data_IF_090703392353
#
_entry.id   IF_090703392353
#
_cell.length_a   1.000
_cell.length_b   1.000
_cell.length_c   1.000
_cell.angle_alpha   90.00
_cell.angle_beta   90.00
_cell.angle_gamma   90.00
#
_symmetry.space_group_name_H-M   'P 1'
#
loop_
_entity.id
_entity.type
_entity.pdbx_description
1 polymer ?
#
# COMPACT_ATOMS: atom_id res chain seq x y z
N UNK A 1 -9.91 -8.81 22.81
CA UNK A 1 -10.49 -9.15 21.25
C UNK A 1 -11.35 -8.12 20.23
N UNK A 2 -12.80 -7.99 20.16
CA UNK A 2 -13.49 -7.84 19.32
C UNK A 2 -13.07 -6.54 18.79
N UNK A 3 -13.00 -5.36 19.60
CA UNK A 3 -12.73 -4.51 18.57
C UNK A 3 -11.34 -4.52 17.85
N UNK A 4 -10.42 -5.53 17.69
CA UNK A 4 -9.24 -5.82 16.85
C UNK A 4 -9.97 -6.57 15.52
N UNK A 5 -10.71 -7.43 16.14
CA UNK A 5 -11.50 -7.81 15.02
C UNK A 5 -12.40 -7.09 13.70
N UNK A 6 -12.83 -5.93 14.44
CA UNK A 6 -13.99 -4.92 14.05
C UNK A 6 -13.21 -4.09 12.91
N UNK A 7 -11.97 -3.53 13.50
CA UNK A 7 -10.77 -2.86 12.78
C UNK A 7 -10.80 -3.64 11.60
N UNK A 8 -9.88 -4.80 11.67
CA UNK A 8 -9.38 -5.75 10.89
C UNK A 8 -10.78 -5.82 9.99
N UNK A 9 -11.77 -6.27 10.33
CA UNK A 9 -12.87 -6.48 9.26
C UNK A 9 -13.16 -5.26 8.28
N UNK A 10 -12.82 -4.00 8.82
CA UNK A 10 -13.13 -2.72 8.29
C UNK A 10 -11.70 -2.30 7.50
N UNK A 11 -10.69 -3.20 7.41
CA UNK A 11 -9.67 -2.80 7.02
C UNK A 11 -8.56 -1.68 7.20
N UNK A 12 -9.19 -1.75 8.74
CA UNK A 12 -8.20 -0.42 9.44
C UNK A 12 -7.13 -1.32 10.06
N UNK A 13 -6.02 -1.78 9.30
CA UNK A 13 -5.16 -2.81 9.97
C UNK A 13 -3.97 -2.10 10.56
N UNK A 14 -3.45 -0.64 10.32
CA UNK A 14 -2.30 -0.45 11.43
C UNK A 14 -2.71 -0.15 12.80
N UNK A 15 -4.14 0.36 12.83
CA UNK A 15 -5.16 0.39 13.92
C UNK A 15 -5.26 -0.54 14.85
N UNK A 16 -5.90 -2.08 13.70
CA UNK A 16 -6.02 -3.48 14.70
C UNK A 16 -4.64 -3.57 15.23
N UNK A 17 -3.46 -4.18 14.32
CA UNK A 17 -2.27 -4.49 14.73
C UNK A 17 -1.81 -4.07 16.29
N UNK A 18 -1.75 -2.91 17.18
CA UNK A 18 -1.77 -2.90 18.78
C UNK A 18 -2.23 -3.73 19.30
N UNK A 19 -3.76 -3.49 18.72
CA UNK A 19 -4.76 -4.53 19.51
C UNK A 19 -4.29 -6.03 20.15
N UNK A 20 -4.09 -6.58 18.72
CA UNK A 20 -3.61 -7.85 18.50
C UNK A 20 -2.50 -8.96 19.37
N UNK A 21 -1.65 -7.36 18.98
CA UNK A 21 0.14 -7.55 20.03
C UNK A 21 -0.49 -7.58 21.30
N UNK A 22 -1.50 -6.69 22.05
CA UNK A 22 -1.64 -6.80 23.55
C UNK A 22 -2.62 -8.02 23.80
N UNK A 23 -3.42 -8.16 23.00
CA UNK A 23 -3.81 -9.78 23.41
C UNK A 23 -3.13 -11.15 23.47
N UNK A 24 -2.13 -10.95 22.55
CA UNK A 24 -1.47 -12.20 22.15
C UNK A 24 -0.37 -11.99 23.54
N UNK A 25 -0.34 -11.05 24.00
CA UNK A 25 1.06 -10.80 24.85
C UNK A 25 0.01 -11.17 26.10
N UNK A 26 -1.10 -10.90 26.66
CA UNK A 26 -1.89 -11.59 27.25
C UNK A 26 -2.57 -13.07 27.45
N UNK A 27 -2.81 -13.39 25.94
CA UNK A 27 -3.18 -14.92 25.82
C UNK A 27 -2.97 -15.38 24.62
N UNK A 28 -1.98 -16.32 24.70
CA UNK A 28 -1.68 -16.94 23.12
C UNK A 28 -3.27 -17.41 22.62
N UNK A 29 -3.07 -16.56 21.51
CA UNK A 29 -4.21 -17.15 20.60
C UNK A 29 -3.84 -17.16 18.78
N UNK A 30 -4.04 -18.62 18.18
CA UNK A 30 -3.95 -18.72 16.89
C UNK A 30 -4.36 -17.97 16.19
N UNK A 31 -5.80 -17.59 16.39
CA UNK A 31 -6.40 -16.88 15.19
C UNK A 31 -6.03 -15.37 15.46
N UNK A 32 -5.64 -14.66 17.04
CA UNK A 32 -5.06 -13.64 16.92
C UNK A 32 -3.82 -13.72 16.22
N UNK A 33 -2.75 -14.29 16.17
CA UNK A 33 -1.16 -14.55 15.78
C UNK A 33 -1.97 -14.36 13.86
N UNK A 34 -2.81 -15.50 13.53
CA UNK A 34 -2.76 -15.60 12.07
C UNK A 34 -3.25 -13.93 11.50
N UNK A 35 -4.66 -13.44 11.86
CA UNK A 35 -5.02 -12.06 11.74
C UNK A 35 -4.06 -10.73 12.04
N UNK A 36 -3.01 -10.67 13.01
CA UNK A 36 -1.70 -9.89 13.06
C UNK A 36 -1.07 -9.91 11.80
N UNK A 37 -0.52 -11.54 11.33
CA UNK A 37 0.61 -11.65 10.24
C UNK A 37 -0.23 -10.73 8.92
N UNK A 38 -1.31 -11.40 8.71
CA UNK A 38 -2.67 -10.38 7.83
C UNK A 38 -2.38 -8.84 7.61
N UNK A 39 -2.21 -8.62 8.92
CA UNK A 39 -2.12 -7.20 8.94
C UNK A 39 -0.77 -6.66 8.47
N UNK A 40 -0.41 -7.39 8.67
CA UNK A 40 1.63 -6.82 8.28
C UNK A 40 1.98 -7.26 7.15
N UNK A 41 0.91 -8.37 6.37
CA UNK A 41 1.05 -8.25 4.97
C UNK A 41 0.31 -7.46 4.01
N UNK A 42 -0.78 -6.95 4.50
CA UNK A 42 -1.56 -5.68 4.15
C UNK A 42 -1.29 -4.69 3.88
N UNK A 43 0.02 -4.87 4.70
CA UNK A 43 0.80 -3.30 4.91
C UNK A 43 2.05 -3.33 4.23
N UNK A 44 2.66 -4.17 3.65
CA UNK A 44 3.89 -4.35 3.33
C UNK A 44 4.89 -4.64 4.43
N UNK A 45 4.72 -5.19 5.50
CA UNK A 45 5.36 -5.33 6.32
C UNK A 45 5.85 -6.56 6.54
N UNK A 46 6.61 -6.92 5.75
CA UNK A 46 6.85 -8.20 4.92
C UNK A 46 8.25 -8.91 6.13
N UNK A 47 9.12 -8.01 6.92
CA UNK A 47 9.70 -8.67 7.49
C UNK A 47 9.25 -8.67 9.15
N UNK A 48 8.40 -7.97 9.22
CA UNK A 48 7.54 -8.84 10.83
C UNK A 48 6.65 -9.67 10.67
N UNK A 49 6.32 -9.36 9.80
CA UNK A 49 5.30 -11.12 9.06
C UNK A 49 6.30 -12.10 9.02
N UNK A 50 7.52 -12.11 8.44
CA UNK A 50 8.38 -13.15 8.33
C UNK A 50 8.73 -13.95 9.76
N UNK A 51 9.29 -12.71 10.82
CA UNK A 51 9.35 -13.37 12.21
C UNK A 51 8.43 -14.03 12.45
N UNK A 52 7.08 -13.34 12.72
CA UNK A 52 6.05 -14.20 13.47
C UNK A 52 5.70 -15.90 12.37
N UNK A 53 6.01 -15.62 11.56
CA UNK A 53 5.52 -16.86 10.61
C UNK A 53 6.85 -18.04 10.47
N UNK A 54 8.02 -17.28 10.78
CA UNK A 54 9.21 -18.48 11.52
C UNK A 54 8.82 -19.32 12.49
N UNK A 55 8.72 -18.41 13.56
CA UNK A 55 7.88 -18.96 14.74
C UNK A 55 7.06 -20.25 14.81
N UNK A 56 6.09 -19.48 13.86
CA UNK A 56 5.12 -20.82 13.78
C UNK A 56 5.44 -21.68 12.56
N UNK A 57 6.50 -21.96 11.72
CA UNK A 57 6.32 -23.31 11.07
C UNK A 57 8.09 -23.84 11.83
N UNK A 58 7.99 -23.42 12.95
CA UNK A 58 9.02 -24.41 13.93
C UNK A 58 8.41 -25.04 14.72
N UNK A 59 6.89 -25.04 14.96
CA UNK A 59 5.99 -25.91 15.99
C UNK A 59 6.30 -26.77 15.33
N UNK A 60 6.09 -28.06 16.04
CA UNK A 60 6.30 -29.48 15.93
C UNK A 60 5.39 -30.03 15.20
N UNK A 61 4.02 -29.58 14.87
CA UNK A 61 3.09 -29.59 13.74
C UNK A 61 2.32 -28.19 13.09
N UNK A 62 3.38 -27.53 12.38
CA UNK A 62 3.02 -26.50 11.78
C UNK A 62 1.60 -26.88 10.66
N UNK A 63 0.68 -26.04 10.14
CA UNK A 63 -0.51 -26.09 9.35
C UNK A 63 0.62 -26.08 7.99
N UNK A 64 -0.03 -26.42 6.48
CA UNK A 64 0.24 -26.14 5.57
C UNK A 64 -0.18 -24.62 5.40
N UNK A 65 -1.19 -23.81 5.98
CA UNK A 65 -1.18 -22.67 5.54
C UNK A 65 -0.22 -21.50 5.86
N UNK A 66 0.44 -22.30 6.91
CA UNK A 66 1.44 -20.89 7.33
C UNK A 66 2.85 -21.20 6.79
N UNK A 67 3.36 -22.50 6.81
CA UNK A 67 4.27 -23.37 5.63
C UNK A 67 4.17 -22.63 4.05
N UNK A 68 3.49 -22.33 3.87
CA UNK A 68 2.63 -21.84 2.40
C UNK A 68 3.12 -19.99 2.20
N UNK A 69 2.20 -19.69 3.44
CA UNK A 69 2.10 -18.15 3.37
C UNK A 69 3.93 -18.07 4.22
N UNK A 70 4.21 -18.63 4.67
CA UNK A 70 5.91 -18.25 5.59
C UNK A 70 7.12 -18.28 4.21
N UNK A 71 6.25 -19.47 3.14
CA UNK A 71 7.68 -19.75 2.17
C UNK A 71 7.37 -18.25 0.71
N UNK A 72 5.72 -17.81 0.91
CA UNK A 72 5.25 -16.88 -0.01
C UNK A 72 6.42 -15.29 0.53
N UNK A 73 6.34 -15.24 2.20
CA UNK A 73 7.26 -14.26 2.73
C UNK A 73 9.06 -14.37 2.34
N UNK A 74 9.19 -15.53 2.42
CA UNK A 74 10.42 -15.55 2.11
C UNK A 74 10.94 -15.12 0.61
N UNK A 75 10.02 -15.36 -0.07
CA UNK A 75 10.22 -15.24 -1.80
C UNK A 75 9.98 -13.52 -1.82
N UNK A 76 9.14 -12.51 -1.10
CA UNK A 76 8.80 -11.52 -1.02
C UNK A 76 10.25 -10.39 -0.73
N UNK A 77 10.93 -11.30 0.72
CA UNK A 77 12.02 -10.83 0.94
C UNK A 77 13.05 -11.25 0.36
N UNK A 78 13.34 -11.80 -1.06
CA UNK A 78 14.30 -12.28 -1.70
C UNK A 78 14.93 -13.18 -1.22
N UNK A 79 14.64 -14.13 -0.03
CA UNK A 79 15.28 -15.56 0.66
C UNK A 79 14.82 -16.40 0.03
N UNK A 80 15.19 -16.76 -1.58
CA UNK A 80 14.71 -17.80 -1.85
C UNK A 80 15.87 -18.91 -1.90
N UNK A 81 16.63 -19.20 -1.34
CA UNK A 81 17.48 -20.35 -0.69
C UNK A 81 16.50 -20.97 0.20
N UNK A 82 15.97 -20.22 1.38
CA UNK A 82 15.50 -20.98 2.31
C UNK A 82 13.90 -21.57 2.41
N UNK A 83 13.58 -21.34 1.12
CA UNK A 83 12.54 -21.54 0.16
C UNK A 83 11.94 -23.07 0.19
N UNK A 84 13.19 -24.08 -0.36
CA UNK A 84 12.60 -25.34 -0.44
C UNK A 84 12.74 -26.04 0.76
N UNK A 85 13.52 -26.00 2.06
CA UNK A 85 13.75 -26.24 3.12
C UNK A 85 11.92 -26.51 3.71
N UNK A 86 11.11 -25.12 3.27
CA UNK A 86 10.72 -24.79 4.43
C UNK A 86 8.89 -25.88 3.64
N UNK A 87 9.10 -25.82 2.32
CA UNK A 87 8.37 -26.22 1.46
C UNK A 87 8.15 -28.12 1.67
N UNK A 88 9.61 -28.37 1.90
CA UNK A 88 9.63 -29.83 2.01
C UNK A 88 9.02 -30.75 3.17
N UNK A 89 8.52 -29.86 4.29
CA UNK A 89 7.68 -29.52 5.48
C UNK A 89 6.05 -30.01 5.49
N UNK A 90 5.68 -29.41 4.16
CA UNK A 90 4.45 -29.75 3.51
C UNK A 90 3.95 -31.26 3.58
N UNK A 91 2.87 -31.37 3.93
CA UNK A 91 2.53 -32.45 3.66
C UNK A 91 1.53 -32.96 2.48
N UNK A 92 2.01 -34.10 1.93
CA UNK A 92 1.89 -33.55 0.44
C UNK A 92 0.38 -33.99 -0.47
N UNK A 93 0.39 -33.30 -1.21
CA UNK A 93 -1.30 -33.40 -1.91
C UNK A 93 -0.82 -32.78 -3.09
N UNK A 94 -2.13 -33.10 -3.82
CA UNK A 94 -2.11 -32.15 -5.21
C UNK A 94 -1.79 -30.86 -5.78
N UNK A 95 -2.78 -30.08 -4.60
CA UNK A 95 -2.96 -28.80 -4.41
C UNK A 95 -1.57 -28.24 -3.63
N UNK A 96 -0.96 -29.11 -2.55
CA UNK A 96 0.64 -28.35 -2.11
C UNK A 96 1.16 -28.66 -3.70
N UNK A 97 1.49 -29.58 -4.35
CA UNK A 97 2.22 -29.28 -5.66
C UNK A 97 2.33 -28.54 -6.15
N UNK A 98 1.22 -28.09 -6.52
CA UNK A 98 0.34 -26.91 -7.49
C UNK A 98 1.36 -25.68 -6.92
N UNK A 99 1.06 -25.47 -5.18
CA UNK A 99 1.51 -24.12 -4.63
C UNK A 99 3.44 -24.60 -5.04
N UNK A 100 3.61 -25.51 -4.56
CA UNK A 100 5.44 -25.24 -4.69
C UNK A 100 5.71 -24.94 -5.59
N UNK A 101 4.91 -25.93 -6.79
CA UNK A 101 5.41 -25.55 -8.24
C UNK A 101 5.69 -23.50 -8.51
N UNK A 102 4.19 -23.37 -8.06
CA UNK A 102 4.49 -21.61 -8.08
C UNK A 102 4.89 -20.95 -7.57
N UNK A 103 5.78 -20.95 -6.29
CA UNK A 103 6.63 -21.20 -5.67
C UNK A 103 7.60 -20.46 -5.88
N UNK A 104 8.21 -21.99 -6.40
CA UNK A 104 9.56 -21.99 -6.76
C UNK A 104 9.75 -21.46 -8.22
N UNK A 105 8.98 -21.59 -9.06
CA UNK A 105 9.25 -20.34 -10.27
C UNK A 105 9.39 -19.04 -9.80
N UNK A 106 8.26 -18.17 -8.98
CA UNK A 106 8.73 -17.01 -8.52
C UNK A 106 9.87 -17.23 -8.22
N UNK A 107 10.84 -17.72 -7.25
CA UNK A 107 12.45 -17.95 -7.44
C UNK A 107 12.98 -17.88 -8.62
N UNK A 108 13.04 -18.69 -9.22
CA UNK A 108 13.93 -19.21 -10.25
C UNK A 108 13.76 -17.56 -11.27
N UNK A 109 12.33 -17.17 -11.59
CA UNK A 109 12.01 -15.68 -12.28
C UNK A 109 12.25 -14.59 -11.85
N UNK A 110 12.74 -14.67 -10.24
CA UNK A 110 13.89 -13.90 -9.71
C UNK A 110 14.87 -13.76 -9.94
N UNK A 111 15.51 -15.27 -9.62
CA UNK A 111 17.06 -15.16 -10.20
C UNK A 111 17.49 -14.69 -11.76
N UNK A 112 16.41 -15.60 -12.64
CA UNK A 112 16.48 -15.21 -14.30
C UNK A 112 16.30 -14.17 -14.94
N UNK A 113 15.06 -13.50 -14.96
CA UNK A 113 14.57 -12.80 -15.29
C UNK A 113 15.64 -11.07 -15.73
N UNK A 114 15.59 -11.30 -17.72
CA UNK A 114 16.15 -10.24 -17.81
C UNK A 114 15.71 -8.97 -18.09
N UNK A 115 15.91 -8.01 -18.01
CA UNK A 115 15.32 -6.61 -18.54
C UNK A 115 14.91 -6.59 -19.76
N UNK A 116 13.52 -6.87 -19.88
CA UNK A 116 12.48 -6.52 -21.47
C UNK A 116 13.61 -5.06 -22.27
N UNK A 117 13.92 -4.24 -21.71
CA UNK A 117 14.96 -3.45 -22.40
C UNK A 117 16.54 -3.24 -21.85
N UNK A 118 17.44 -3.42 -22.79
CA UNK A 118 18.89 -3.73 -22.26
C UNK A 118 19.29 -1.84 -22.58
N UNK A 119 18.90 -1.50 -23.17
CA UNK A 119 19.51 -0.44 -23.22
C UNK A 119 18.82 0.96 -22.27
N UNK A 120 18.07 0.59 -21.64
CA UNK A 120 17.38 1.59 -20.68
C UNK A 120 17.64 1.61 -19.26
N UNK A 121 18.66 2.84 -19.30
CA UNK A 121 18.83 3.19 -17.61
C UNK A 121 17.95 3.45 -16.68
N UNK A 122 17.26 2.32 -15.63
CA UNK A 122 16.09 2.97 -14.96
C UNK A 122 16.81 3.42 -13.55
N UNK A 123 16.32 4.78 -13.62
CA UNK A 123 17.19 5.15 -12.45
C UNK A 123 16.07 5.22 -11.11
N UNK A 124 16.02 6.29 -9.95
CA UNK A 124 15.02 5.96 -9.39
C UNK A 124 15.26 7.61 -9.05
N UNK A 125 13.49 7.75 -8.67
CA UNK A 125 13.42 9.69 -9.53
C UNK A 125 13.86 10.62 -8.12
N UNK A 126 14.18 11.22 -8.19
CA UNK A 126 15.01 12.08 -7.44
C UNK A 126 14.42 12.24 -5.79
N UNK A 127 13.03 12.64 -6.18
CA UNK A 127 12.07 12.88 -4.86
C UNK A 127 11.05 11.93 -4.38
N UNK A 128 11.32 10.39 -4.88
CA UNK A 128 11.31 9.02 -4.17
C UNK A 128 11.93 9.44 -2.57
N UNK A 129 10.60 8.47 -1.68
CA UNK A 129 11.03 8.57 -0.06
C UNK A 129 10.59 7.36 0.61
N UNK A 130 10.57 7.42 1.70
CA UNK A 130 9.98 6.00 2.16
C UNK A 130 8.61 5.80 2.36
N UNK A 131 7.88 7.18 2.02
CA UNK A 131 6.40 7.62 1.52
C UNK A 131 6.08 6.38 0.30
N UNK A 132 5.10 6.31 0.35
CA UNK A 132 4.12 5.96 -1.08
C UNK A 132 4.05 6.87 -2.02
N UNK A 133 4.86 7.37 -2.90
CA UNK A 133 4.98 8.02 -4.37
C UNK A 133 3.84 7.25 -5.27
N UNK A 134 2.82 7.33 -5.97
CA UNK A 134 2.37 6.83 -6.86
C UNK A 134 1.23 7.67 -7.82
N UNK A 135 0.53 7.08 -8.34
CA UNK A 135 -0.35 6.93 -9.76
C UNK A 135 0.15 8.70 -10.32
N UNK A 136 1.72 8.51 -11.08
CA UNK A 136 1.92 9.68 -11.64
C UNK A 136 1.57 9.72 -12.94
N UNK A 137 1.76 11.11 -13.71
CA UNK A 137 0.91 11.38 -14.82
C UNK A 137 1.83 13.07 -15.21
N UNK A 138 1.71 13.23 -16.73
CA UNK A 138 2.10 14.45 -16.80
C UNK A 138 1.29 15.13 -16.97
N UNK A 139 1.29 17.21 -16.93
CA UNK A 139 0.74 18.07 -17.47
C UNK A 139 1.47 19.31 -17.66
N UNK A 140 1.27 19.45 -18.86
CA UNK A 140 2.12 20.50 -19.45
C UNK A 140 3.36 20.11 -19.28
N UNK A 141 4.28 21.31 -18.24
CA UNK A 141 6.00 20.94 -17.77
C UNK A 141 6.10 20.15 -16.53
N UNK A 142 4.99 19.63 -16.17
CA UNK A 142 5.00 18.77 -15.05
C UNK A 142 4.94 17.96 -14.65
N UNK A 143 5.23 17.13 -13.73
CA UNK A 143 4.94 16.15 -12.99
C UNK A 143 4.14 15.72 -11.81
N UNK A 144 2.74 14.96 -11.92
CA UNK A 144 2.00 15.75 -10.91
C UNK A 144 2.08 13.70 -10.64
N UNK A 145 1.72 13.67 -8.70
CA UNK A 145 1.85 12.66 -8.44
C UNK A 145 1.56 12.54 -7.07
N UNK A 146 1.09 11.25 -6.34
CA UNK A 146 0.37 10.96 -4.85
C UNK A 146 1.36 10.52 -4.03
N UNK A 147 1.17 11.23 -3.13
CA UNK A 147 2.39 11.15 -1.74
C UNK A 147 1.75 11.42 -0.42
N UNK A 148 1.86 9.98 0.72
CA UNK A 148 1.65 10.22 1.91
C UNK A 148 2.86 10.99 2.87
N UNK A 149 3.59 11.08 2.10
CA UNK A 149 4.68 12.08 2.81
C UNK A 149 4.63 12.77 3.58
N UNK A 150 5.54 12.62 4.82
CA UNK A 150 5.25 13.41 6.03
C UNK A 150 5.09 15.28 5.69
N UNK A 151 3.83 15.79 6.23
CA UNK A 151 3.80 17.60 6.09
C UNK A 151 4.24 17.83 7.17
N UNK A 152 4.71 17.36 8.46
CA UNK A 152 5.24 17.52 9.70
C UNK A 152 4.19 17.28 11.04
N UNK A 153 4.29 18.36 11.83
CA UNK A 153 3.14 18.19 13.00
C UNK A 153 2.10 19.54 12.84
N UNK A 154 1.22 18.90 13.07
CA UNK A 154 0.21 19.97 12.73
C UNK A 154 -0.81 19.46 14.00
N UNK A 155 -1.56 20.49 14.91
CA UNK A 155 -2.55 20.27 15.25
C UNK A 155 -3.85 19.52 14.65
N UNK A 156 -4.86 18.59 15.42
CA UNK A 156 -5.27 17.48 14.97
C UNK A 156 -5.10 16.98 13.31
N UNK A 157 -4.10 16.94 13.10
CA UNK A 157 -3.41 15.91 12.04
C UNK A 157 -3.64 14.54 12.85
N UNK A 158 -3.96 13.63 12.19
CA UNK A 158 -4.39 12.32 12.24
C UNK A 158 -3.54 11.09 11.22
N UNK A 159 -3.30 10.33 11.46
CA UNK A 159 -2.46 8.97 10.74
C UNK A 159 -3.74 7.83 10.41
N UNK A 160 -3.70 7.49 9.20
CA UNK A 160 -4.52 6.95 8.41
C UNK A 160 -4.61 5.41 9.53
N UNK A 161 -5.67 5.01 9.44
CA UNK A 161 -6.18 3.83 10.62
C UNK A 161 -5.67 2.56 9.81
N UNK A 162 -5.67 2.92 8.51
CA UNK A 162 -5.75 1.85 7.51
C UNK A 162 -4.08 1.35 7.79
N UNK A 163 -3.36 2.17 7.12
CA UNK A 163 -1.72 2.40 6.92
C UNK A 163 -0.60 2.80 7.79
N UNK A 164 -0.92 3.55 9.14
CA UNK A 164 -0.36 3.95 10.06
C UNK A 164 0.59 5.29 9.36
N UNK A 165 0.33 5.91 8.22
CA UNK A 165 0.92 6.95 7.80
C UNK A 165 -0.14 7.62 7.76
N UNK A 166 0.37 9.02 6.78
CA UNK A 166 -0.07 10.46 6.79
C UNK A 166 -1.31 10.01 5.40
N UNK A 167 -1.80 10.55 5.03
CA UNK A 167 -2.91 11.16 3.93
C UNK A 167 -2.31 10.84 3.26
N UNK A 168 -2.86 10.48 2.20
CA UNK A 168 -2.07 10.74 0.77
C UNK A 168 -2.75 12.05 0.42
N UNK A 169 -1.48 12.69 -0.44
CA UNK A 169 -2.13 14.00 -1.22
C UNK A 169 -1.29 13.87 -2.23
N UNK A 170 -1.62 15.60 -3.25
CA UNK A 170 -1.45 15.35 -4.69
C UNK A 170 -0.13 16.51 -4.29
N UNK A 171 0.93 15.96 -5.19
CA UNK A 171 2.26 17.00 -5.25
C UNK A 171 2.56 17.12 -6.78
N UNK A 172 2.86 18.65 -7.24
CA UNK A 172 3.40 18.79 -8.72
C UNK A 172 5.02 19.40 -8.32
N UNK A 173 5.45 19.06 -9.59
CA UNK A 173 7.03 19.29 -9.78
C UNK A 173 7.09 20.01 -11.26
N UNK A 174 7.77 20.78 -11.06
CA UNK A 174 8.31 21.20 -12.36
C UNK A 174 9.73 20.48 -13.25
N UNK A 175 9.56 20.51 -14.41
CA UNK A 175 10.66 19.75 -14.98
C UNK A 175 11.66 20.96 -15.62
N UNK A 176 13.51 20.86 -14.70
CA UNK A 176 14.44 21.96 -15.09
C UNK A 176 14.93 21.27 -16.75
N UNK A 177 14.96 19.88 -16.57
CA UNK A 177 15.94 19.57 -17.89
C UNK A 177 15.46 18.01 -17.67
N UNK A 178 15.98 17.10 -18.76
CA UNK A 178 15.64 15.76 -19.32
C UNK A 178 15.92 14.89 -17.99
N UNK A 179 16.60 15.39 -16.98
CA UNK A 179 17.35 14.18 -15.87
C UNK A 179 16.99 15.38 -14.52
N UNK A 180 16.80 16.32 -13.74
CA UNK A 180 16.29 17.49 -12.95
C UNK A 180 14.75 17.96 -12.93
N UNK A 181 14.40 18.11 -11.52
CA UNK A 181 12.78 18.68 -11.50
C UNK A 181 13.51 19.58 -9.58
N UNK A 182 11.96 20.45 -10.15
CA UNK A 182 11.74 21.57 -8.91
C UNK A 182 11.78 20.52 -7.62
N UNK A 183 11.82 21.09 -6.75
CA UNK A 183 11.24 20.77 -5.19
C UNK A 183 9.68 20.50 -5.53
N UNK A 184 9.70 19.02 -5.11
CA UNK A 184 7.73 19.03 -5.49
C UNK A 184 6.79 19.69 -4.23
N UNK A 185 5.68 20.65 -4.92
CA UNK A 185 5.16 21.42 -3.93
C UNK A 185 3.71 20.88 -3.77
N UNK A 186 3.36 20.45 -2.41
CA UNK A 186 1.87 20.08 -2.66
C UNK A 186 0.71 21.07 -2.84
N UNK A 187 -0.11 20.38 -3.81
CA UNK A 187 -1.36 21.47 -4.59
C UNK A 187 -2.02 21.67 -3.27
N UNK A 188 -2.75 23.08 -3.46
CA UNK A 188 -3.62 23.76 -3.02
C UNK A 188 -4.59 22.76 -2.01
N UNK A 189 -4.85 23.67 -0.84
CA UNK A 189 -5.98 22.57 0.07
C UNK A 189 -6.84 22.59 -0.25
N UNK A 190 -7.45 23.30 -0.87
CA UNK A 190 -8.52 23.13 -2.43
C UNK A 190 -8.50 22.04 -2.47
N UNK A 191 -7.85 21.26 -2.95
CA UNK A 191 -7.43 19.77 -3.92
C UNK A 191 -7.33 19.19 -2.62
N UNK A 192 -6.07 19.50 -1.96
CA UNK A 192 -5.75 18.38 -0.82
C UNK A 192 -6.10 18.54 0.61
N UNK A 193 -7.41 18.26 0.97
CA UNK A 193 -7.83 18.18 2.01
C UNK A 193 -7.83 17.61 2.87
N UNK A 194 -7.18 17.95 4.93
CA UNK A 194 -6.84 17.94 5.48
C UNK A 194 -7.13 16.72 6.14
N UNK A 195 -6.86 15.09 6.49
CA UNK A 195 -6.99 14.24 7.07
C UNK A 195 -7.91 13.65 5.96
N UNK A 196 -7.85 13.52 4.98
CA UNK A 196 -8.05 13.03 3.59
C UNK A 196 -7.32 12.01 2.32
N UNK A 197 -7.58 11.13 2.48
CA UNK A 197 -6.89 9.97 1.45
C UNK A 197 -7.03 11.21 -0.16
N UNK A 198 -6.37 11.38 -0.72
CA UNK A 198 -6.66 12.38 -2.50
C UNK A 198 -5.35 11.47 -3.36
N UNK A 199 -5.78 10.90 -4.53
CA UNK A 199 -4.77 10.51 -5.08
C UNK A 199 -4.72 10.29 -6.21
N UNK A 200 -4.30 10.02 -7.41
CA UNK A 200 -4.19 10.19 -8.67
C UNK A 200 -4.90 11.25 -9.69
N UNK A 201 -5.02 11.18 -10.84
CA UNK A 201 -5.90 12.08 -11.27
C UNK A 201 -5.42 12.51 -12.92
N UNK A 202 -5.93 12.94 -13.52
CA UNK A 202 -5.96 13.67 -15.03
C UNK A 202 -6.28 15.46 -14.99
N UNK A 203 -5.55 16.19 -15.73
CA UNK A 203 -6.20 17.35 -16.25
C UNK A 203 -6.74 17.30 -18.00
N UNK A 204 -7.83 17.94 -17.99
CA UNK A 204 -8.05 18.08 -19.72
C UNK A 204 -6.64 18.97 -20.14
N UNK A 205 -6.96 18.64 -21.57
CA UNK A 205 -6.18 18.96 -22.13
C UNK A 205 -6.07 20.57 -22.53
N UNK A 206 -7.10 21.41 -22.02
CA UNK A 206 -7.20 23.16 -21.64
C UNK A 206 -6.60 23.11 -20.55
N UNK A 207 -6.66 22.10 -19.69
CA UNK A 207 -6.40 22.45 -18.22
C UNK A 207 -7.47 23.29 -17.33
N UNK A 208 -8.80 23.06 -17.81
CA UNK A 208 -10.27 24.10 -17.24
C UNK A 208 -10.34 23.09 -16.69
N UNK A 209 -9.73 21.54 -16.21
CA UNK A 209 -10.77 20.90 -15.56
C UNK A 209 -9.73 19.45 -14.83
N UNK A 210 -9.83 19.13 -13.50
CA UNK A 210 -8.77 18.20 -12.46
C UNK A 210 -10.03 17.08 -12.13
N UNK A 211 -9.52 16.06 -12.54
CA UNK A 211 -10.01 14.86 -12.47
C UNK A 211 -9.43 14.21 -11.34
N UNK A 212 -9.97 13.62 -10.14
CA UNK A 212 -8.86 12.78 -9.17
C UNK A 212 -9.75 12.37 -8.53
N UNK A 213 -9.37 10.83 -7.37
CA UNK A 213 -9.66 9.93 -6.77
C UNK A 213 -9.95 10.49 -5.20
N UNK A 214 -10.79 10.83 -4.44
CA UNK A 214 -10.56 10.92 -3.03
C UNK A 214 -11.73 10.29 -1.88
N UNK A 215 -11.35 9.69 -1.20
CA UNK A 215 -12.02 8.94 -0.34
C UNK A 215 -12.82 10.06 0.73
N UNK A 216 -14.24 9.26 0.76
CA UNK A 216 -15.30 10.76 1.52
C UNK A 216 -15.13 10.97 3.05
N UNK A 217 -15.56 11.78 3.63
CA UNK A 217 -15.91 11.47 4.94
C UNK A 217 -16.84 10.60 5.78
N UNK A 218 -17.56 10.63 5.09
CA UNK A 218 -18.83 9.54 5.51
C UNK A 218 -18.38 7.84 5.07
N UNK A 219 -18.90 6.84 6.11
CA UNK A 219 -18.99 6.02 6.03
C UNK A 219 -19.94 5.57 4.81
N UNK A 220 -19.87 4.60 4.42
CA UNK A 220 -20.06 4.17 3.33
C UNK A 220 -21.39 2.31 3.52
N UNK A 221 -22.35 2.09 3.07
CA UNK A 221 -22.73 0.98 3.31
C UNK A 221 -21.33 -0.21 4.06
N UNK A 222 -21.68 -0.54 4.88
CA UNK A 222 -20.47 -1.56 5.06
C UNK A 222 -19.75 -0.49 6.23
N UNK A 223 -19.78 0.41 6.67
CA UNK A 223 -18.42 1.39 7.43
C UNK A 223 -17.57 0.99 6.98
N UNK A 224 -17.16 1.25 5.74
CA UNK A 224 -15.82 1.62 4.62
C UNK A 224 -16.32 2.79 3.78
N UNK A 225 -15.17 3.75 4.23
CA UNK A 225 -15.05 5.06 3.35
C UNK A 225 -14.73 4.41 1.97
N UNK A 226 -16.12 5.24 0.68
CA UNK A 226 -16.10 5.08 -0.61
C UNK A 226 -14.98 5.85 -1.27
N UNK A 227 -14.46 5.67 -2.56
CA UNK A 227 -13.40 6.06 -2.93
C UNK A 227 -14.20 6.65 -3.97
N UNK A 228 -14.21 8.09 -4.34
CA UNK A 228 -14.88 8.33 -5.53
C UNK A 228 -13.95 9.34 -6.46
N UNK A 229 -14.01 9.71 -7.88
CA UNK A 229 -14.03 10.58 -8.50
C UNK A 229 -14.34 11.93 -8.22
N UNK A 230 -13.35 13.15 -8.15
CA UNK A 230 -14.00 14.23 -8.06
C UNK A 230 -13.92 15.69 -9.04
N UNK A 231 -14.47 16.14 -9.70
CA UNK A 231 -13.82 17.33 -11.07
C UNK A 231 -13.72 18.74 -9.73
N UNK A 232 -12.45 19.07 -9.80
CA UNK A 232 -12.41 20.83 -9.94
C UNK A 232 -11.94 21.54 -11.22
N UNK A 233 -12.46 22.97 -11.21
CA UNK A 233 -13.03 23.01 -12.29
C UNK A 233 -11.92 24.47 -12.06
N UNK A 234 -10.33 25.19 -12.85
CA UNK A 234 -9.52 25.77 -12.67
C UNK A 234 -10.23 26.87 -13.47
N UNK A 235 -10.45 28.06 -12.57
CA UNK A 235 -10.54 29.31 -13.14
C UNK A 235 -10.14 30.50 -12.57
N UNK A 236 -10.17 31.66 -13.22
CA UNK A 236 -9.45 33.17 -12.36
C UNK A 236 -8.20 32.71 -11.84
N UNK A 237 -7.14 31.49 -12.15
CA UNK A 237 -6.11 31.13 -11.10
C UNK A 237 -6.07 30.96 -9.97
N UNK A 238 -7.14 29.80 -9.79
CA UNK A 238 -7.82 29.03 -8.90
C UNK A 238 -8.37 28.14 -9.07
N UNK A 239 -8.92 26.68 -8.31
CA UNK A 239 -9.66 25.51 -8.61
C UNK A 239 -10.90 25.97 -7.79
N UNK A 240 -12.04 25.41 -8.54
CA UNK A 240 -13.68 25.68 -7.69
C UNK A 240 -14.06 24.38 -7.86
N UNK A 241 -14.73 23.87 -6.74
CA UNK A 241 -14.93 22.68 -7.05
C UNK A 241 -16.72 22.14 -7.06
N UNK A 242 -16.89 21.51 -7.82
CA UNK A 242 -17.99 20.64 -7.94
C UNK A 242 -18.03 19.45 -7.79
N UNK A 243 -19.39 19.09 -6.52
CA UNK A 243 -19.45 17.43 -6.25
C UNK A 243 -19.51 17.06 -7.91
N UNK A 244 -18.87 16.42 -8.26
CA UNK A 244 -19.39 15.58 -9.54
C UNK A 244 -19.32 13.89 -9.47
N UNK A 245 -20.42 13.25 -8.82
CA UNK A 245 -20.90 12.13 -8.69
C UNK A 245 -20.70 11.13 -9.69
N UNK A 246 -19.37 10.27 -9.97
CA UNK A 246 -18.98 9.33 -10.87
C UNK A 246 -19.06 7.96 -10.04
N UNK A 247 -19.71 7.39 -9.90
CA UNK A 247 -19.67 5.73 -9.48
C UNK A 247 -19.34 5.44 -8.38
N UNK A 248 -20.19 4.55 -7.87
CA UNK A 248 -19.91 3.81 -7.14
C UNK A 248 -19.27 2.50 -7.54
N UNK A 249 -18.18 2.51 -6.94
CA UNK A 249 -16.98 0.81 -7.57
C UNK A 249 -17.40 0.22 -5.71
#
# INVERSE_FOLDING_TARGET
MDKANELYKNGLYAAAIPLYIKEISSKKSMGAEKKLINCYIRLNKTKEAEIRLSSLANLPEPSNDILLQYAEILVLNGKCDSVGTILKKLEQSSEAEVAIKKIMHQCDFIKTNKPLFEKVEIGQFEFNTDADENSPFYFRNQLIFSSDRSSGKKLLKKTSETTGRDYLSIYGTSKINDSTWQTPEKLPSKINEFNVNISGGSFTKDGSKFYFSKNHHTLGKNDVYYLQIFEATFKNGSFQYRKTTFLYF
#
